data_IF_758941453012
#
_entry.id   IF_758941453012
#
_cell.length_a   1.000
_cell.length_b   1.000
_cell.length_c   1.000
_cell.angle_alpha   90.00
_cell.angle_beta   90.00
_cell.angle_gamma   90.00
#
_symmetry.space_group_name_H-M   'P 1'
#
loop_
_entity.id
_entity.type
_entity.pdbx_description
1 polymer ?
#
# COMPACT_ATOMS: atom_id res chain seq x y z
N UNK A 1 4.23 1.54 6.16
CA UNK A 1 5.29 0.38 6.08
C UNK A 1 5.95 -0.50 7.29
N UNK A 2 6.13 -1.19 7.38
CA UNK A 2 7.18 -1.82 8.59
C UNK A 2 8.57 -2.64 8.11
N UNK A 3 9.56 -2.47 8.15
CA UNK A 3 10.75 -3.37 7.10
C UNK A 3 10.60 -4.49 7.51
N UNK A 4 10.51 -5.24 8.75
CA UNK A 4 10.40 -6.26 9.37
C UNK A 4 8.90 -7.27 9.08
N UNK A 5 7.78 -6.45 8.08
CA UNK A 5 6.54 -7.59 8.19
C UNK A 5 6.45 -8.09 6.86
N UNK A 6 6.85 -8.95 7.09
CA UNK A 6 6.68 -10.25 5.73
C UNK A 6 5.51 -9.73 4.98
N UNK A 7 4.22 -9.27 5.14
CA UNK A 7 2.80 -8.82 4.50
C UNK A 7 3.34 -7.02 3.80
N UNK A 8 4.12 -6.22 4.46
CA UNK A 8 4.61 -5.39 3.82
C UNK A 8 5.45 -5.38 2.79
N UNK A 9 6.60 -6.93 2.87
CA UNK A 9 7.58 -7.24 1.61
C UNK A 9 6.36 -7.72 0.84
N UNK A 10 5.19 -8.36 0.71
CA UNK A 10 4.66 -9.54 -0.14
C UNK A 10 4.03 -8.20 -0.89
N UNK A 11 3.52 -6.81 -0.69
CA UNK A 11 3.03 -5.79 -1.19
C UNK A 11 3.88 -5.02 -2.24
N UNK A 12 4.99 -4.97 -1.34
CA UNK A 12 6.41 -4.16 -2.29
C UNK A 12 6.68 -4.77 -3.37
N UNK A 13 6.83 -6.18 -3.29
CA UNK A 13 7.32 -7.15 -4.41
C UNK A 13 5.58 -7.45 -5.19
N UNK A 14 5.36 -7.61 -5.01
CA UNK A 14 3.72 -7.35 -6.00
C UNK A 14 3.79 -6.16 -7.09
N UNK A 15 3.62 -4.83 -6.20
CA UNK A 15 3.54 -3.71 -6.97
C UNK A 15 5.39 -3.25 -7.94
N UNK A 16 6.16 -4.21 -7.47
CA UNK A 16 7.71 -3.84 -7.84
C UNK A 16 7.59 -5.14 -9.45
N UNK A 17 6.61 -6.42 -9.34
CA UNK A 17 6.61 -7.00 -10.19
C UNK A 17 5.87 -6.43 -11.53
N UNK A 18 4.87 -5.93 -10.89
CA UNK A 18 3.49 -4.73 -11.65
C UNK A 18 4.35 -3.34 -12.45
N UNK A 19 5.86 -3.48 -12.36
CA UNK A 19 6.16 -2.29 -12.85
C UNK A 19 5.56 -1.08 -12.76
N UNK A 20 4.84 -0.72 -11.30
CA UNK A 20 4.70 -0.06 -10.71
C UNK A 20 5.33 1.51 -9.49
N UNK A 21 5.47 2.52 -9.99
CA UNK A 21 6.20 3.30 -8.75
C UNK A 21 5.13 3.86 -7.80
N UNK A 22 6.04 3.89 -6.45
CA UNK A 22 5.29 3.88 -5.14
C UNK A 22 6.41 4.31 -4.45
N UNK A 23 5.99 5.18 -3.35
CA UNK A 23 6.56 5.21 -2.27
C UNK A 23 6.24 4.75 -1.01
N UNK A 24 7.02 4.39 -0.39
CA UNK A 24 6.57 3.98 1.02
C UNK A 24 7.33 4.99 2.52
N UNK A 25 6.57 5.07 3.00
CA UNK A 25 7.04 5.52 4.64
C UNK A 25 6.98 4.13 4.98
N UNK A 26 8.41 3.91 6.22
CA UNK A 26 8.59 2.92 7.18
C UNK A 26 7.82 3.34 8.91
N UNK A 27 7.67 3.06 9.35
CA UNK A 27 6.70 3.28 10.35
C UNK A 27 7.76 3.10 11.53
N UNK A 28 8.68 2.25 11.78
CA UNK A 28 9.46 1.44 12.25
C UNK A 28 10.97 2.23 12.35
N UNK A 29 11.10 3.15 10.96
CA UNK A 29 12.49 3.96 11.25
C UNK A 29 11.86 5.20 11.50
N UNK A 30 10.70 5.84 11.54
CA UNK A 30 10.80 7.14 11.81
C UNK A 30 10.62 7.57 13.10
N UNK A 31 11.08 8.64 13.98
CA UNK A 31 10.90 9.36 15.41
C UNK A 31 8.92 9.29 15.56
N UNK A 32 8.58 9.87 14.34
CA UNK A 32 6.81 9.96 14.30
C UNK A 32 6.13 8.71 14.17
N UNK A 33 6.78 7.38 13.97
CA UNK A 33 5.74 6.16 13.47
C UNK A 33 4.51 5.69 14.18
N UNK A 34 4.68 6.16 15.82
CA UNK A 34 3.22 5.79 16.43
C UNK A 34 2.07 6.84 16.18
N UNK A 35 2.56 7.98 16.18
CA UNK A 35 1.46 9.40 15.77
C UNK A 35 1.30 8.86 14.21
N UNK A 36 2.02 8.35 13.29
CA UNK A 36 1.73 8.55 12.00
C UNK A 36 0.42 7.24 12.07
N UNK A 37 1.18 6.17 12.78
CA UNK A 37 -0.09 4.84 13.08
C UNK A 37 -1.41 5.69 13.38
N UNK A 38 -1.45 6.37 14.23
CA UNK A 38 -2.65 6.54 15.10
C UNK A 38 -3.39 7.34 14.24
N UNK A 39 -2.89 8.40 13.68
CA UNK A 39 -3.62 9.32 12.29
C UNK A 39 -3.92 8.39 11.46
N UNK A 40 -3.56 7.32 11.10
CA UNK A 40 -3.80 6.54 9.85
C UNK A 40 -5.01 5.40 10.11
N UNK A 41 -5.33 5.11 11.67
CA UNK A 41 -5.92 4.60 12.12
C UNK A 41 -7.47 5.12 12.06
N UNK A 42 -7.18 6.38 12.64
CA UNK A 42 -8.42 7.60 12.88
C UNK A 42 -8.49 7.62 11.50
N UNK A 43 -8.36 7.84 10.39
CA UNK A 43 -8.21 8.40 8.98
C UNK A 43 -9.47 6.66 8.29
N UNK A 44 -8.83 5.82 8.04
CA UNK A 44 -8.67 4.77 7.72
C UNK A 44 -9.55 3.56 7.93
N UNK A 45 -9.49 3.73 9.82
CA UNK A 45 -9.90 2.81 10.58
C UNK A 45 -8.72 1.45 10.50
N UNK A 46 -7.70 1.51 10.09
CA UNK A 46 -6.86 0.67 10.25
C UNK A 46 -5.53 1.30 10.82
N UNK A 47 -5.63 0.07 11.69
CA UNK A 47 -4.04 -0.09 12.92
C UNK A 47 -3.30 -0.40 12.68
N UNK A 48 -3.54 -1.83 11.44
CA UNK A 48 -1.78 -2.73 10.92
C UNK A 48 -1.22 -2.18 9.77
N UNK A 49 -0.15 -2.74 9.57
CA UNK A 49 0.52 -2.58 8.55
C UNK A 49 0.24 -3.87 7.17
N UNK A 50 0.84 -3.94 6.14
CA UNK A 50 0.83 -2.61 5.59
C UNK A 50 -0.90 -1.73 5.55
N UNK A 51 -0.22 -0.20 4.93
CA UNK A 51 -1.83 0.77 5.11
C UNK A 51 -1.20 1.31 3.65
N UNK A 52 -1.95 0.80 2.56
CA UNK A 52 -1.28 0.73 0.48
C UNK A 52 -3.08 2.35 0.29
N UNK A 53 -2.65 2.91 -0.15
CA UNK A 53 -2.94 4.39 -0.73
C UNK A 53 -2.65 4.00 -2.33
N UNK A 54 -3.73 4.34 -3.31
CA UNK A 54 -3.60 4.27 -4.86
C UNK A 54 -4.61 5.42 -5.31
N UNK A 55 -3.85 6.43 -6.20
CA UNK A 55 -4.84 7.71 -6.35
C UNK A 55 -5.31 8.29 -5.43
N UNK A 56 -5.23 8.21 -4.18
CA UNK A 56 -5.79 9.26 -3.21
C UNK A 56 -6.51 8.05 -2.14
N UNK A 57 -6.93 7.43 -2.89
CA UNK A 57 -7.86 5.94 -1.96
C UNK A 57 -7.41 5.29 -1.40
N UNK A 58 -8.30 4.86 -0.13
CA UNK A 58 -7.68 3.86 0.60
C UNK A 58 -8.03 2.68 0.34
N UNK A 59 -6.66 1.34 -0.19
CA UNK A 59 -7.23 0.31 -0.63
C UNK A 59 -7.14 -0.88 0.52
N UNK A 60 -6.52 -0.83 1.62
CA UNK A 60 -5.79 -1.37 2.99
C UNK A 60 -5.00 -2.27 2.84
N UNK A 61 -5.21 -3.46 3.58
CA UNK A 61 -3.81 -4.12 3.85
C UNK A 61 -3.67 -4.97 2.53
N UNK A 62 -2.76 -5.83 2.82
CA UNK A 62 -2.50 -7.28 2.07
C UNK A 62 -3.10 -7.76 1.37
N UNK A 63 -4.19 -8.67 2.13
CA UNK A 63 -5.33 -9.10 1.61
C UNK A 63 -5.95 -8.32 0.80
N UNK A 64 -6.24 -7.22 1.12
CA UNK A 64 -6.77 -6.53 -0.04
C UNK A 64 -6.43 -6.17 -1.56
N UNK A 65 -5.08 -5.50 -1.27
CA UNK A 65 -4.40 -5.29 -2.63
C UNK A 65 -4.47 -6.95 -3.17
N UNK A 66 -4.15 -7.79 -2.80
CA UNK A 66 -3.95 -9.56 -3.48
C UNK A 66 -5.29 -9.78 -3.96
N UNK A 67 -6.49 -9.75 -3.20
CA UNK A 67 -7.86 -9.96 -3.56
C UNK A 67 -7.72 -9.14 -4.96
N UNK A 68 -7.64 -7.43 -5.15
CA UNK A 68 -8.03 -6.41 -6.14
C UNK A 68 -7.43 -6.79 -7.11
N UNK A 69 -5.83 -7.73 -7.02
CA UNK A 69 -5.20 -7.95 -7.82
C UNK A 69 -5.22 -9.35 -9.13
N UNK A 70 -5.93 -10.04 -8.26
CA UNK A 70 -6.81 -12.24 -8.11
C UNK A 70 -7.98 -11.34 -8.86
N UNK A 71 -8.48 -10.13 -8.40
CA UNK A 71 -9.87 -9.79 -9.46
C UNK A 71 -9.91 -8.52 -10.76
N UNK A 72 -8.82 -8.63 -11.06
CA UNK A 72 -8.12 -8.04 -11.83
C UNK A 72 -8.42 -6.27 -11.99
N UNK A 73 -8.79 -5.81 -10.47
CA UNK A 73 -8.87 -4.90 -10.36
C UNK A 73 -7.84 -3.73 -10.12
N UNK A 74 -6.14 -4.27 -9.70
CA UNK A 74 -5.41 -3.50 -9.19
C UNK A 74 -4.73 -2.79 -10.79
N UNK A 75 -4.55 -3.71 -11.60
CA UNK A 75 -4.37 -3.23 -12.88
C UNK A 75 -4.33 -1.68 -13.44
N UNK A 76 -5.73 -1.77 -13.42
CA UNK A 76 -6.45 -0.76 -13.80
C UNK A 76 -6.37 0.71 -12.43
N UNK A 77 -6.49 0.12 -11.74
CA UNK A 77 -6.07 1.64 -10.35
C UNK A 77 -5.00 2.20 -10.39
N UNK A 78 -3.74 1.00 -10.53
CA UNK A 78 -2.60 2.00 -10.58
C UNK A 78 -2.17 2.76 -12.50
N UNK A 79 -3.07 2.07 -13.40
CA UNK A 79 -3.32 3.03 -14.33
C UNK A 79 -3.80 4.41 -14.53
N UNK A 80 -4.88 4.29 -13.96
CA UNK A 80 -5.86 5.53 -13.38
C UNK A 80 -4.94 6.68 -12.50
N UNK A 81 -4.32 5.81 -12.01
CA UNK A 81 -3.29 6.87 -10.50
C UNK A 81 -1.88 7.38 -11.14
N UNK A 82 -1.35 6.39 -12.74
CA UNK A 82 -0.49 7.00 -13.63
C UNK A 82 0.70 6.43 -12.91
N UNK A 83 0.90 5.33 -11.90
CA UNK A 83 1.59 4.83 -11.21
C UNK A 83 2.23 3.43 -12.31
N UNK A 84 1.65 3.16 -13.59
CA UNK A 84 2.01 2.01 -14.33
C UNK A 84 1.30 2.69 -15.62
N UNK A 85 2.19 2.84 -16.78
CA UNK A 85 2.28 3.07 -18.08
C UNK A 85 1.47 2.35 -18.78
N UNK A 86 0.10 2.92 -19.05
CA UNK A 86 -0.75 2.35 -19.94
C UNK A 86 -0.12 2.27 -21.13
N UNK A 87 -0.17 0.85 -21.74
CA UNK A 87 -0.04 0.21 -22.66
C UNK A 87 -1.80 0.08 -23.94
#
# INVERSE_FOLDING_TARGET
MATYCGYCKRVKQLLTQLGATYKVIELDEGTDGDETQAALAEWTGQRTVPNVFIGGKHIGGCDSVLEKHQAGHLLPLLSEAGAIASK
#
